data_IF_658920926884
#
_entry.id   IF_658920926884
#
_cell.length_a   1.000
_cell.length_b   1.000
_cell.length_c   1.000
_cell.angle_alpha   90.00
_cell.angle_beta   90.00
_cell.angle_gamma   90.00
#
_symmetry.space_group_name_H-M   'P 1'
#
loop_
_entity.id
_entity.type
_entity.pdbx_description
1 polymer ?
#
# COMPACT_ATOMS: atom_id res chain seq x y z
N UNK A 1 -10.44 -18.38 -7.58
CA UNK A 1 -10.29 -17.36 -6.02
C UNK A 1 -9.53 -16.37 -6.73
N UNK A 2 -10.31 -15.05 -7.29
CA UNK A 2 -9.38 -14.03 -7.35
C UNK A 2 -8.50 -13.85 -6.09
N UNK A 3 -7.18 -13.49 -6.47
CA UNK A 3 -6.37 -13.76 -5.49
C UNK A 3 -6.31 -12.44 -4.88
N UNK A 4 -6.43 -11.98 -3.79
CA UNK A 4 -6.63 -10.56 -2.65
C UNK A 4 -5.88 -10.14 -2.48
N UNK A 5 -4.38 -10.84 -2.32
CA UNK A 5 -3.08 -10.41 -2.50
C UNK A 5 -2.45 -9.09 -2.79
N UNK A 6 -2.03 -8.37 -2.76
CA UNK A 6 -1.05 -7.10 -2.94
C UNK A 6 0.19 -6.78 -2.71
N UNK A 7 1.23 -6.82 -3.69
CA UNK A 7 2.64 -6.37 -3.16
C UNK A 7 2.51 -4.96 -3.13
N UNK A 8 3.02 -4.63 -1.69
CA UNK A 8 3.27 -3.47 -1.29
C UNK A 8 4.69 -2.71 -1.50
N UNK A 9 5.14 -1.87 -2.17
CA UNK A 9 6.44 -1.71 -2.19
C UNK A 9 6.89 -0.32 -1.38
N UNK A 10 7.60 0.13 -0.21
CA UNK A 10 7.60 1.24 0.93
C UNK A 10 9.25 1.84 0.85
N UNK A 11 9.12 3.02 0.40
CA UNK A 11 10.30 3.66 -0.09
C UNK A 11 10.91 4.74 1.40
N UNK A 12 11.65 5.39 1.61
CA UNK A 12 11.96 6.18 2.29
C UNK A 12 12.55 7.35 1.62
N UNK A 13 11.82 8.51 2.13
CA UNK A 13 12.34 9.45 1.02
C UNK A 13 12.16 11.07 1.98
N UNK A 14 13.49 11.69 2.13
CA UNK A 14 13.48 13.06 3.26
C UNK A 14 13.05 12.25 4.41
N UNK A 15 12.69 11.47 4.88
CA UNK A 15 12.21 11.12 6.65
C UNK A 15 10.89 10.85 6.68
N UNK A 16 10.20 10.59 5.51
CA UNK A 16 8.89 9.86 5.04
C UNK A 16 9.11 9.01 4.49
N UNK A 17 7.53 8.25 5.35
CA UNK A 17 8.22 6.79 4.05
C UNK A 17 7.10 6.99 3.27
N UNK A 18 7.03 6.31 2.19
CA UNK A 18 5.90 6.16 0.88
C UNK A 18 5.51 4.15 0.28
N UNK A 19 4.30 4.20 0.64
CA UNK A 19 4.11 2.79 0.13
C UNK A 19 3.55 2.89 -1.00
N UNK A 20 3.78 2.08 -2.36
CA UNK A 20 2.93 2.05 -3.46
C UNK A 20 2.77 0.31 -3.82
N UNK A 21 1.43 0.55 -3.92
CA UNK A 21 0.67 -1.17 -4.27
C UNK A 21 1.19 -1.15 -5.73
N UNK A 22 1.99 -2.68 -5.96
CA UNK A 22 2.41 -2.75 -7.24
C UNK A 22 1.17 -3.64 -8.44
N UNK A 23 1.48 -2.16 -9.50
CA UNK A 23 0.13 -2.88 -10.29
C UNK A 23 -1.15 -2.20 -10.21
N UNK A 24 -1.34 -0.86 -9.32
CA UNK A 24 -2.53 -0.82 -8.81
C UNK A 24 -1.93 0.97 -8.63
N UNK A 25 -2.27 1.25 -10.23
CA UNK A 25 -2.14 2.88 -10.48
C UNK A 25 -3.05 4.01 -9.84
N UNK A 26 -2.60 4.74 -8.91
CA UNK A 26 -3.03 5.37 -7.84
C UNK A 26 -3.12 5.16 -6.28
N UNK A 27 -2.55 3.92 -6.23
CA UNK A 27 -2.71 3.13 -4.91
C UNK A 27 -1.30 3.89 -4.16
N UNK A 28 -0.94 4.86 -4.21
CA UNK A 28 0.22 5.24 -3.45
C UNK A 28 -0.26 6.23 -2.23
N UNK A 29 0.56 6.08 -0.71
CA UNK A 29 0.21 6.98 0.24
C UNK A 29 1.39 7.00 0.96
N UNK A 30 1.13 8.80 1.11
CA UNK A 30 2.57 9.01 2.33
C UNK A 30 2.32 9.31 4.01
N UNK A 31 3.22 8.23 5.06
CA UNK A 31 2.79 8.65 5.88
C UNK A 31 3.98 8.76 6.77
N UNK A 32 4.46 9.33 8.12
CA UNK A 32 5.47 9.34 8.72
C UNK A 32 5.82 7.81 10.17
N UNK A 33 4.51 6.72 9.25
CA UNK A 33 4.22 5.71 10.61
C UNK A 33 4.13 4.37 9.46
N UNK A 34 4.12 3.23 9.84
CA UNK A 34 3.78 2.34 9.11
C UNK A 34 2.69 2.19 8.81
N UNK A 35 1.95 1.98 10.50
CA UNK A 35 -0.05 2.20 10.50
C UNK A 35 -0.80 2.92 9.74
N UNK A 36 0.12 4.34 9.48
CA UNK A 36 -0.80 5.06 8.72
C UNK A 36 -0.74 4.94 6.95
N UNK A 37 0.46 4.29 6.72
CA UNK A 37 0.17 3.19 5.19
C UNK A 37 -0.18 2.67 5.17
N UNK A 38 -0.28 1.13 5.97
CA UNK A 38 -1.22 0.21 5.83
C UNK A 38 -2.70 0.45 5.54
N UNK A 39 -3.25 1.45 6.91
CA UNK A 39 -4.61 2.26 6.42
C UNK A 39 -5.11 3.01 5.36
N UNK A 40 -3.85 3.60 5.11
CA UNK A 40 -4.26 4.30 3.50
C UNK A 40 -4.26 3.58 2.22
N UNK A 41 -3.24 2.42 2.34
CA UNK A 41 -3.19 1.54 1.28
C UNK A 41 -4.40 1.05 0.98
N UNK A 42 -5.00 0.07 2.55
CA UNK A 42 -5.99 -0.64 2.27
C UNK A 42 -7.53 0.14 1.80
N UNK A 43 -7.93 1.94 2.05
CA UNK A 43 -8.58 2.01 1.66
C UNK A 43 -8.61 2.88 0.41
N UNK A 44 -6.99 2.96 0.01
CA UNK A 44 -7.13 3.39 -1.87
C UNK A 44 -7.40 1.78 -2.34
N UNK A 45 -7.08 0.34 -1.67
CA UNK A 45 -7.19 -0.57 -2.40
C UNK A 45 -8.99 -0.75 -2.52
N UNK A 46 -9.77 -0.54 -1.49
CA UNK A 46 -11.40 -0.47 -1.61
C UNK A 46 -11.92 0.64 -2.19
N UNK A 47 -11.29 1.85 -2.76
CA UNK A 47 -11.74 2.93 -3.18
C UNK A 47 -11.78 2.11 -4.81
N UNK A 48 -10.64 1.64 -4.91
CA UNK A 48 -9.65 1.73 -6.65
C UNK A 48 -10.30 0.08 -7.22
N UNK A 49 -10.06 -1.13 -6.55
CA UNK A 49 -10.40 -2.36 -6.45
C UNK A 49 -11.45 -2.92 -6.21
N UNK A 50 -12.32 -2.06 -5.06
CA UNK A 50 -13.36 -2.90 -4.13
C UNK A 50 -12.64 -4.05 -3.38
N UNK A 51 -11.43 -4.29 -3.22
CA UNK A 51 -10.94 -5.06 -1.93
C UNK A 51 -11.59 -4.78 -1.12
N UNK A 52 -12.10 -5.96 -0.26
CA UNK A 52 -12.11 -5.77 1.63
C UNK A 52 -11.47 -6.29 1.95
N UNK A 53 -10.85 -6.38 2.54
CA UNK A 53 -9.67 -7.16 3.27
C UNK A 53 -8.42 -7.35 2.44
N UNK A 54 -7.79 -6.84 1.93
CA UNK A 54 -6.94 -7.09 0.82
C UNK A 54 -5.62 -7.79 1.64
N UNK A 55 -4.79 -9.21 1.17
CA UNK A 55 -3.77 -9.04 1.95
C UNK A 55 -2.67 -8.41 1.01
N UNK A 56 -2.00 -8.12 2.62
CA UNK A 56 -1.02 -7.36 1.80
C UNK A 56 0.36 -7.35 2.42
N UNK A 57 1.52 -7.58 1.11
CA UNK A 57 3.30 -8.44 0.96
C UNK A 57 3.82 -7.32 0.66
N UNK A 58 4.50 -7.10 2.24
CA UNK A 58 4.99 -5.49 2.51
C UNK A 58 6.53 -5.63 2.14
N UNK A 59 7.18 -4.91 0.80
CA UNK A 59 8.31 -5.10 0.48
C UNK A 59 9.04 -3.69 0.81
N UNK A 60 10.05 -3.96 2.05
CA UNK A 60 10.43 -2.09 2.18
C UNK A 60 11.93 -2.37 1.33
N UNK A 61 11.83 -1.31 0.86
CA UNK A 61 13.80 -0.97 -0.14
C UNK A 61 14.11 0.31 0.72
N UNK A 62 15.44 -0.15 0.99
CA UNK A 62 16.53 0.01 1.98
C UNK A 62 17.39 1.05 1.52
#
# INVERSE_FOLDING_TARGET
MLNNSFEVTVVRDEGTWCAVVDGVDGAQVWDDGFEGLETGIRAKLEELRGATDPDLVWHVDS
#
